data_IF_505708873936
#
_entry.id   IF_505708873936
#
_cell.length_a   1.000
_cell.length_b   1.000
_cell.length_c   1.000
_cell.angle_alpha   90.00
_cell.angle_beta   90.00
_cell.angle_gamma   90.00
#
_symmetry.space_group_name_H-M   'P 1'
#
loop_
_entity.id
_entity.type
_entity.pdbx_description
1 polymer ?
#
# COMPACT_ATOMS: atom_id res chain seq x y z
N UNK A 1 3.20 -0.55 7.69
CA UNK A 1 3.88 0.06 8.95
C UNK A 1 5.38 -0.15 8.33
N UNK A 2 5.88 -0.64 7.30
CA UNK A 2 7.68 -1.24 6.84
C UNK A 2 7.87 -0.01 6.23
N UNK A 3 7.12 0.49 5.47
CA UNK A 3 6.71 1.53 4.19
C UNK A 3 7.33 2.90 5.03
N UNK A 4 6.17 3.30 5.88
CA UNK A 4 6.32 4.13 6.43
C UNK A 4 7.44 3.99 7.31
N UNK A 5 8.21 3.51 8.02
CA UNK A 5 9.84 3.60 9.17
C UNK A 5 10.24 3.71 8.29
N UNK A 6 10.95 3.35 6.77
CA UNK A 6 11.75 3.28 6.03
C UNK A 6 11.91 4.30 5.64
N UNK A 7 10.83 5.10 5.00
CA UNK A 7 10.76 7.08 4.40
C UNK A 7 10.96 8.14 5.33
N UNK A 8 10.28 7.30 6.79
CA UNK A 8 10.47 8.10 8.04
C UNK A 8 12.53 8.35 8.22
N UNK A 9 13.00 6.72 8.57
CA UNK A 9 14.30 6.76 8.37
C UNK A 9 15.27 7.95 7.17
N UNK A 10 14.55 8.01 5.82
CA UNK A 10 15.37 8.73 4.96
C UNK A 10 15.06 9.95 4.78
N UNK A 11 14.13 10.53 6.22
CA UNK A 11 13.95 12.17 6.18
C UNK A 11 12.82 12.57 5.89
N UNK A 12 11.80 11.93 5.75
CA UNK A 12 10.01 12.25 5.46
C UNK A 12 9.31 12.52 6.79
N UNK A 13 8.38 13.15 6.67
CA UNK A 13 7.56 13.76 7.61
C UNK A 13 6.04 12.53 7.24
N UNK A 14 5.45 11.90 8.24
CA UNK A 14 4.63 11.01 8.21
C UNK A 14 3.52 11.15 8.54
N UNK A 15 2.30 10.85 7.96
CA UNK A 15 0.97 10.77 8.48
C UNK A 15 1.15 9.39 7.77
N UNK A 16 0.35 8.93 9.63
CA UNK A 16 0.08 7.24 8.80
C UNK A 16 -2.00 7.37 9.58
N UNK A 17 -2.11 6.47 8.78
CA UNK A 17 -4.19 6.42 8.54
C UNK A 17 -4.11 4.80 9.21
N UNK A 18 -5.10 4.71 10.04
CA UNK A 18 -5.77 3.36 10.56
C UNK A 18 -7.06 3.94 11.37
N UNK A 19 -7.77 2.75 11.37
CA UNK A 19 -8.90 2.35 12.41
C UNK A 19 -8.59 2.56 13.91
N UNK A 20 -7.10 1.82 14.12
CA UNK A 20 -6.89 1.23 15.69
C UNK A 20 -5.91 2.15 16.01
N UNK A 21 -6.21 3.05 16.89
CA UNK A 21 -5.38 4.15 17.89
C UNK A 21 -4.57 3.56 18.58
N UNK A 22 -5.05 2.94 19.75
CA UNK A 22 -4.29 1.90 20.41
C UNK A 22 -4.51 0.88 20.45
N UNK A 23 -3.01 0.10 21.18
CA UNK A 23 -3.28 -1.68 21.19
C UNK A 23 -4.08 -1.95 21.67
N UNK A 24 -4.79 -2.97 20.89
CA UNK A 24 -5.61 -4.12 21.39
C UNK A 24 -5.33 -5.81 21.28
N UNK A 25 -5.85 -6.54 22.19
CA UNK A 25 -5.32 -7.70 22.52
C UNK A 25 -5.72 -8.32 21.31
N UNK A 26 -6.84 -8.49 20.66
CA UNK A 26 -7.33 -9.20 19.45
C UNK A 26 -6.72 -8.61 17.96
N UNK A 27 -6.10 -7.17 17.88
CA UNK A 27 -5.52 -7.01 16.95
C UNK A 27 -4.40 -6.75 16.89
N UNK A 28 -2.88 -6.92 16.36
CA UNK A 28 -1.77 -6.74 16.04
C UNK A 28 -1.09 -5.55 15.81
N UNK A 29 -0.52 -4.87 16.28
CA UNK A 29 -0.55 -3.54 15.70
C UNK A 29 -0.99 -2.35 16.10
N UNK A 30 -0.87 -1.07 16.10
CA UNK A 30 -1.50 -0.08 16.26
C UNK A 30 -0.82 1.16 15.68
N UNK A 31 -1.58 2.44 15.68
CA UNK A 31 -1.50 3.70 15.18
C UNK A 31 -0.17 4.31 16.13
N UNK A 32 -0.30 4.05 17.66
CA UNK A 32 0.50 4.37 18.28
C UNK A 32 1.80 4.14 18.73
N UNK A 33 1.63 2.62 18.64
CA UNK A 33 2.60 1.85 18.41
C UNK A 33 3.99 2.10 17.00
N UNK A 34 3.11 2.68 15.89
CA UNK A 34 3.98 2.86 14.82
C UNK A 34 4.39 4.51 14.65
N UNK A 35 3.56 4.78 15.42
CA UNK A 35 4.18 6.49 15.53
C UNK A 35 5.46 6.49 16.40
N UNK A 36 5.22 5.38 17.68
CA UNK A 36 6.61 5.15 18.58
C UNK A 36 7.53 4.90 17.77
N UNK A 37 7.67 3.68 16.71
CA UNK A 37 8.66 3.65 15.82
C UNK A 37 9.06 4.55 14.93
N UNK A 38 7.95 5.69 14.65
CA UNK A 38 8.74 6.18 13.38
C UNK A 38 9.53 7.55 14.10
N UNK A 39 9.02 8.03 15.25
CA UNK A 39 9.24 9.58 16.01
C UNK A 39 11.15 9.22 16.34
N UNK A 40 11.62 7.93 16.47
CA UNK A 40 12.82 7.74 16.72
C UNK A 40 14.18 8.66 15.37
N UNK A 41 13.10 8.85 14.35
CA UNK A 41 14.49 9.40 13.58
C UNK A 41 13.81 10.69 13.18
N UNK A 42 12.72 11.34 14.15
CA UNK A 42 13.10 12.57 14.71
C UNK A 42 12.48 13.65 13.61
N UNK A 43 11.33 13.06 12.47
CA UNK A 43 11.02 13.86 11.80
C UNK A 43 9.59 14.04 12.37
N UNK A 44 8.71 14.42 11.61
CA UNK A 44 6.84 15.14 12.27
C UNK A 44 6.86 13.40 11.89
N UNK A 45 5.80 12.98 13.09
CA UNK A 45 4.66 12.00 12.51
C UNK A 45 3.32 12.25 12.84
N UNK A 46 2.46 12.21 12.36
CA UNK A 46 0.86 12.36 12.39
C UNK A 46 -0.11 11.02 12.55
N UNK A 47 -0.14 10.84 13.47
CA UNK A 47 -1.25 9.49 13.72
C UNK A 47 -2.41 10.02 13.17
N UNK A 48 -3.33 9.79 12.12
CA UNK A 48 -4.31 9.81 11.75
C UNK A 48 -5.35 8.74 12.01
N UNK A 49 -6.41 8.64 13.05
CA UNK A 49 -7.74 7.80 13.05
C UNK A 49 -8.67 8.10 12.50
N UNK A 50 -8.75 7.16 11.28
CA UNK A 50 -9.66 7.16 10.27
C UNK A 50 -10.58 5.61 9.73
N UNK A 51 -11.55 5.57 9.28
CA UNK A 51 -11.93 4.40 8.67
C UNK A 51 -11.93 4.43 7.30
N UNK A 52 -11.58 4.38 6.66
CA UNK A 52 -10.85 4.53 5.18
C UNK A 52 -12.01 3.94 4.61
N UNK A 53 -12.90 2.65 4.98
CA UNK A 53 -14.04 2.06 4.42
C UNK A 53 -15.30 2.76 4.20
N UNK A 54 -15.16 4.09 5.14
CA UNK A 54 -16.18 5.22 5.00
C UNK A 54 -15.69 6.50 4.19
N UNK A 55 -16.44 7.15 3.19
CA UNK A 55 -16.34 7.63 2.39
C UNK A 55 -16.36 9.29 2.82
N UNK A 56 -17.46 9.67 4.30
CA UNK A 56 -17.72 10.32 4.28
C UNK A 56 -15.99 10.43 5.73
N UNK A 57 -15.46 9.61 6.32
CA UNK A 57 -14.36 9.60 7.23
C UNK A 57 -13.23 9.96 6.25
N UNK A 58 -12.67 9.49 5.40
CA UNK A 58 -12.13 9.64 4.10
C UNK A 58 -11.65 11.63 3.26
N UNK A 59 -13.01 11.70 3.34
CA UNK A 59 -13.44 12.67 2.24
C UNK A 59 -12.28 14.03 2.72
N UNK A 60 -11.68 13.92 3.81
CA UNK A 60 -10.70 15.52 3.89
C UNK A 60 -9.34 14.70 4.34
N UNK A 61 -9.00 13.98 4.28
CA UNK A 61 -7.83 12.60 4.79
C UNK A 61 -6.65 13.15 4.70
N UNK A 62 -6.75 13.35 3.10
CA UNK A 62 -5.19 14.33 2.61
C UNK A 62 -5.27 16.03 3.05
N UNK A 63 -6.11 16.38 3.49
CA UNK A 63 -6.01 17.91 3.78
C UNK A 63 -5.80 17.77 5.32
N UNK A 64 -6.28 17.19 5.53
CA UNK A 64 -5.93 16.80 7.27
C UNK A 64 -3.91 16.03 7.56
N UNK A 65 -4.06 15.37 6.76
CA UNK A 65 -2.64 15.07 6.91
C UNK A 65 -1.59 15.94 6.40
N UNK A 66 -2.14 17.07 5.38
CA UNK A 66 -1.21 18.25 4.82
C UNK A 66 -0.93 19.18 6.21
N UNK A 67 -2.11 19.37 6.72
CA UNK A 67 -2.10 19.82 7.47
C UNK A 67 -1.54 19.83 9.07
N UNK A 68 -1.83 18.44 9.48
CA UNK A 68 -1.09 17.66 10.20
C UNK A 68 0.70 17.51 10.29
N UNK A 69 1.37 17.64 8.85
CA UNK A 69 2.46 17.84 8.58
C UNK A 69 3.20 18.95 8.42
N UNK A 70 2.13 20.20 8.01
CA UNK A 70 3.05 21.96 7.82
C UNK A 70 3.13 22.11 6.73
N UNK A 71 2.40 20.99 5.54
CA UNK A 71 3.34 20.90 4.21
C UNK A 71 2.12 20.29 3.10
N UNK A 72 2.62 20.16 2.17
CA UNK A 72 1.86 19.17 1.07
C UNK A 72 1.59 17.55 1.55
N UNK A 73 1.34 16.57 0.80
CA UNK A 73 1.15 15.52 0.62
C UNK A 73 2.20 15.19 -0.62
N UNK A 74 3.21 15.05 -0.74
CA UNK A 74 4.28 14.61 -1.75
C UNK A 74 4.13 13.03 -2.18
N UNK A 75 4.23 12.39 -1.33
CA UNK A 75 4.14 10.81 -1.42
C UNK A 75 2.83 10.46 -0.84
N UNK A 76 1.80 9.27 -1.60
CA UNK A 76 0.66 9.15 -1.12
C UNK A 76 1.02 7.32 -1.41
N UNK A 77 1.10 6.72 -0.21
CA UNK A 77 0.62 5.23 -0.36
C UNK A 77 -0.34 4.32 0.04
N UNK A 78 -0.62 4.28 -0.62
CA UNK A 78 -2.37 3.28 -0.83
C UNK A 78 -2.15 1.89 0.09
N UNK A 79 -1.67 1.60 0.85
CA UNK A 79 -1.76 0.19 1.74
C UNK A 79 -2.47 -0.42 2.35
N UNK A 80 -3.56 0.25 2.76
CA UNK A 80 -4.58 -0.35 3.60
C UNK A 80 -5.46 -0.74 2.37
N UNK A 81 -6.23 -2.28 3.19
CA UNK A 81 -6.55 -3.49 2.17
C UNK A 81 -7.58 -3.97 3.24
N UNK A 82 -8.47 -4.52 2.50
CA UNK A 82 -9.41 -6.05 2.92
C UNK A 82 -9.14 -7.20 2.24
N UNK A 83 -8.18 -8.06 2.98
CA UNK A 83 -8.28 -9.01 2.34
C UNK A 83 -9.25 -10.11 3.01
N UNK A 84 -10.36 -10.25 2.47
CA UNK A 84 -11.03 -10.65 2.67
C UNK A 84 -11.82 -11.93 1.74
N UNK A 85 -10.69 -13.54 1.83
CA UNK A 85 -11.36 -14.61 1.45
C UNK A 85 -12.27 -15.28 1.11
N UNK A 86 -12.75 -16.40 0.47
CA UNK A 86 -13.56 -16.80 0.58
C UNK A 86 -14.34 -17.42 -0.62
N UNK A 87 -15.18 -18.42 -1.02
CA UNK A 87 -16.01 -18.66 -2.52
C UNK A 87 -16.79 -17.45 -2.81
N UNK A 88 -16.47 -17.54 -4.33
CA UNK A 88 -17.31 -16.05 -4.67
C UNK A 88 -18.58 -16.35 -4.86
N UNK A 89 -19.44 -17.66 -4.52
CA UNK A 89 -21.02 -18.04 -4.79
C UNK A 89 -21.51 -17.93 -3.05
N UNK A 90 -20.88 -18.04 -1.96
CA UNK A 90 -21.02 -17.71 -1.10
C UNK A 90 -20.87 -15.97 -0.10
N UNK A 91 -19.73 -15.62 -1.21
CA UNK A 91 -19.41 -13.93 -0.70
C UNK A 91 -20.42 -13.05 -0.42
N UNK A 92 -20.57 -12.83 0.57
CA UNK A 92 -21.47 -11.57 1.31
C UNK A 92 -21.96 -10.44 0.16
N UNK A 93 -22.87 -9.55 0.57
CA UNK A 93 -22.69 -8.47 -0.09
C UNK A 93 -21.69 -7.39 0.83
N UNK A 94 -21.74 -7.22 2.25
CA UNK A 94 -21.49 -6.95 3.36
C UNK A 94 -19.70 -7.27 2.74
N UNK A 95 -19.12 -8.23 2.66
CA UNK A 95 -17.94 -8.77 2.22
C UNK A 95 -17.38 -7.83 1.03
N UNK A 96 -18.72 -8.13 0.14
CA UNK A 96 -18.15 -6.85 -1.27
C UNK A 96 -18.35 -5.36 -1.05
N UNK A 97 -19.22 -5.08 -0.46
CA UNK A 97 -18.83 -3.82 0.17
C UNK A 97 -17.82 -3.36 0.62
N UNK A 98 -17.39 -3.85 1.62
CA UNK A 98 -15.95 -4.11 2.52
C UNK A 98 -14.91 -3.85 1.49
N UNK A 99 -14.53 -4.88 1.11
CA UNK A 99 -13.11 -5.22 -0.11
C UNK A 99 -13.62 -3.88 -1.52
N UNK A 100 -14.50 -3.80 -1.50
CA UNK A 100 -14.74 -2.72 -2.87
C UNK A 100 -14.14 -1.39 -2.42
N UNK A 101 -14.63 -0.95 -1.16
CA UNK A 101 -14.71 0.57 -0.24
C UNK A 101 -13.07 0.76 -0.23
N UNK A 102 -12.64 -0.35 0.88
CA UNK A 102 -11.39 -0.44 0.92
C UNK A 102 -10.02 -0.60 0.06
N UNK A 103 -10.20 -1.15 -1.15
CA UNK A 103 -9.33 -1.90 -1.88
C UNK A 103 -9.55 -0.85 -3.00
N UNK A 104 -10.14 -0.19 -3.76
CA UNK A 104 -10.92 0.71 -4.48
C UNK A 104 -10.96 1.63 -4.89
N UNK A 105 -12.08 2.31 -3.98
CA UNK A 105 -12.41 3.65 -3.29
C UNK A 105 -11.81 4.17 -2.85
N UNK A 106 -11.38 3.95 -1.85
CA UNK A 106 -10.37 4.65 -0.94
C UNK A 106 -9.30 5.13 -1.82
N UNK A 107 -8.38 4.40 -2.64
CA UNK A 107 -7.16 4.16 -3.06
C UNK A 107 -7.75 5.70 -3.87
N UNK A 108 -9.16 5.50 -4.78
CA UNK A 108 -9.09 6.20 -5.58
C UNK A 108 -9.58 7.95 -5.27
N UNK A 109 -10.35 7.77 -4.45
CA UNK A 109 -10.52 8.89 -3.50
C UNK A 109 -9.02 9.62 -3.12
N UNK A 110 -8.65 9.05 -2.26
CA UNK A 110 -7.43 9.56 -1.68
C UNK A 110 -6.56 10.44 -2.83
N UNK A 111 -6.47 9.68 -4.06
CA UNK A 111 -5.47 10.22 -4.93
C UNK A 111 -6.47 11.54 -5.56
N UNK A 112 -7.79 11.23 -5.67
CA UNK A 112 -8.24 12.50 -6.20
C UNK A 112 -8.33 13.79 -5.54
N UNK A 113 -7.62 13.45 -4.03
CA UNK A 113 -7.57 14.70 -3.15
C UNK A 113 -5.98 15.37 -3.24
N UNK A 114 -5.02 14.39 -3.11
CA UNK A 114 -3.59 14.32 -3.58
C UNK A 114 -3.14 14.91 -4.91
N UNK A 115 -3.68 14.63 -6.11
CA UNK A 115 -3.15 14.71 -7.27
C UNK A 115 -3.22 16.20 -7.53
N UNK A 116 -4.20 17.29 -7.39
CA UNK A 116 -4.25 18.69 -7.54
C UNK A 116 -3.03 19.06 -7.06
N UNK A 117 -2.51 19.52 -5.37
CA UNK A 117 -1.67 19.61 -4.67
C UNK A 117 -0.41 18.90 -5.48
N UNK A 118 -0.03 17.82 -5.83
CA UNK A 118 1.09 17.35 -6.91
C UNK A 118 1.37 17.99 -8.04
N UNK A 119 0.37 18.43 -9.05
CA UNK A 119 0.59 18.50 -9.97
C UNK A 119 0.44 20.32 -10.18
N UNK A 120 0.41 21.15 -8.57
CA UNK A 120 0.51 22.48 -8.78
C UNK A 120 2.08 22.60 -8.08
N UNK A 121 2.48 21.77 -7.58
CA UNK A 121 3.96 21.56 -7.30
C UNK A 121 4.53 20.81 -8.30
N UNK A 122 4.34 20.28 -9.76
CA UNK A 122 5.26 19.23 -10.58
C UNK A 122 5.81 18.80 -9.88
N UNK A 123 5.43 17.74 -9.14
CA UNK A 123 6.24 16.57 -8.33
C UNK A 123 4.81 15.67 -7.73
N UNK A 124 4.79 14.57 -7.64
CA UNK A 124 4.35 13.93 -6.61
C UNK A 124 4.26 12.39 -7.15
N UNK A 125 4.40 11.76 -6.20
CA UNK A 125 4.17 10.03 -6.20
C UNK A 125 2.90 9.10 -5.26
N UNK A 126 2.49 8.41 -5.87
CA UNK A 126 1.26 7.11 -5.41
C UNK A 126 1.55 6.18 -5.93
N UNK A 127 1.64 5.47 -4.85
CA UNK A 127 2.01 3.84 -4.64
C UNK A 127 0.84 3.18 -4.24
N UNK A 128 0.17 2.39 -5.11
CA UNK A 128 -0.74 1.15 -5.03
C UNK A 128 -0.16 -0.03 -4.36
N UNK A 129 -0.66 -0.40 -3.29
CA UNK A 129 -0.25 -1.68 -2.68
C UNK A 129 -1.03 -3.03 -2.99
N UNK A 130 -0.79 -3.74 -4.32
CA UNK A 130 -1.85 -4.94 -5.20
C UNK A 130 -1.29 -5.93 -4.65
N UNK A 131 -1.98 -6.87 -4.82
CA UNK A 131 -1.85 -8.65 -5.11
C UNK A 131 -1.23 -9.37 -5.77
N UNK A 132 -0.46 -10.68 -5.64
CA UNK A 132 -0.72 -11.44 -7.01
C UNK A 132 -1.71 -12.28 -7.22
N UNK A 133 -2.73 -12.11 -6.23
CA UNK A 133 -4.25 -12.58 -7.12
C UNK A 133 -5.06 -11.80 -7.74
N UNK A 134 -4.14 -10.40 -8.43
CA UNK A 134 -5.06 -9.76 -9.00
C UNK A 134 -4.83 -10.70 -10.31
N UNK A 135 -3.47 -11.33 -10.41
CA UNK A 135 -3.41 -12.10 -12.04
C UNK A 135 -4.56 -13.31 -12.07
N UNK A 136 -4.94 -13.86 -13.31
CA UNK A 136 -5.34 -14.76 -13.75
C UNK A 136 -4.50 -15.75 -13.33
N UNK A 137 -5.75 -16.86 -12.74
CA UNK A 137 -5.49 -18.37 -12.74
C UNK A 137 -5.10 -19.32 -14.24
N UNK A 138 -3.93 -19.65 -14.55
CA UNK A 138 -4.21 -20.61 -15.56
C UNK A 138 -4.94 -21.92 -15.41
N UNK A 139 -5.52 -21.75 -16.55
CA UNK A 139 -5.91 -23.65 -16.20
C UNK A 139 -6.75 -23.75 -17.54
N UNK A 140 -7.57 -24.42 -17.65
CA UNK A 140 -7.49 -26.26 -16.61
C UNK A 140 -6.01 -26.83 -17.22
N UNK A 141 -5.73 -27.58 -15.95
CA UNK A 141 -6.38 -27.81 -14.74
C UNK A 141 -5.95 -26.75 -14.08
N UNK A 142 -6.88 -26.11 -12.94
CA UNK A 142 -6.63 -25.18 -12.33
C UNK A 142 -5.33 -25.91 -10.84
N UNK A 143 -5.26 -24.79 -10.28
CA UNK A 143 -4.41 -25.17 -8.91
C UNK A 143 -5.09 -24.63 -7.71
N UNK A 144 -4.85 -25.87 -7.05
CA UNK A 144 -5.76 -25.75 -5.37
C UNK A 144 -5.12 -24.48 -5.12
N UNK A 145 -6.06 -23.81 -4.67
CA UNK A 145 -5.32 -22.16 -4.44
C UNK A 145 -6.55 -21.80 -3.51
N UNK A 146 -5.94 -21.14 -2.61
CA UNK A 146 -6.83 -20.01 -1.68
C UNK A 146 -7.92 -19.65 -2.43
N UNK A 147 -9.24 -19.19 -2.10
CA UNK A 147 -10.19 -18.79 -2.32
C UNK A 147 -10.45 -17.35 -2.95
N UNK A 148 -9.72 -16.52 -3.43
CA UNK A 148 -8.99 -15.28 -3.10
C UNK A 148 -9.54 -14.09 -4.16
N UNK A 149 -11.17 -15.08 -5.25
CA UNK A 149 -11.74 -14.47 -6.31
C UNK A 149 -11.87 -13.21 -6.49
N UNK A 150 -12.78 -13.04 -5.64
CA UNK A 150 -13.32 -11.39 -4.88
C UNK A 150 -12.40 -10.10 -4.73
N UNK A 151 -11.49 -10.45 -3.57
CA UNK A 151 -10.19 -9.76 -3.33
C UNK A 151 -9.47 -9.70 -4.48
N UNK A 152 -8.94 -10.68 -5.18
CA UNK A 152 -8.09 -10.96 -6.44
C UNK A 152 -8.84 -9.66 -7.76
N UNK A 153 -10.08 -9.91 -7.70
CA UNK A 153 -11.13 -8.71 -8.82
C UNK A 153 -10.70 -7.34 -8.04
N UNK A 154 -10.42 -7.14 -6.59
CA UNK A 154 -10.55 -5.60 -6.33
C UNK A 154 -9.30 -5.02 -6.55
N UNK A 155 -8.33 -5.85 -6.49
CA UNK A 155 -7.01 -6.01 -6.79
C UNK A 155 -6.41 -5.69 -8.05
N UNK A 156 -7.31 -6.13 -8.78
CA UNK A 156 -7.31 -6.29 -10.41
C UNK A 156 -7.43 -4.77 -11.21
N UNK A 157 -9.12 -4.50 -10.06
CA UNK A 157 -9.22 -3.02 -10.81
C UNK A 157 -8.32 -2.04 -10.14
N UNK A 158 -7.96 -2.46 -9.03
CA UNK A 158 -7.00 -1.05 -8.32
C UNK A 158 -5.67 -0.96 -9.30
N UNK A 159 -4.96 -2.19 -9.66
CA UNK A 159 -3.93 -2.30 -11.32
C UNK A 159 -4.54 -1.72 -12.11
N UNK A 160 -5.72 -1.79 -12.73
CA UNK A 160 -5.98 -0.74 -14.06
C UNK A 160 -6.26 0.43 -13.89
N UNK A 161 -6.94 0.96 -12.43
CA UNK A 161 -6.91 2.25 -12.10
C UNK A 161 -5.64 3.15 -11.94
N UNK A 162 -4.60 2.50 -11.25
CA UNK A 162 -3.30 2.75 -11.41
C UNK A 162 -2.70 3.44 -12.74
N UNK A 163 -3.09 2.23 -13.59
CA UNK A 163 -2.54 2.46 -14.89
C UNK A 163 -3.51 4.06 -15.91
N UNK A 164 -4.74 4.26 -15.29
CA UNK A 164 -5.67 5.17 -15.64
C UNK A 164 -4.89 6.39 -15.03
N UNK A 165 -5.12 6.10 -13.88
CA UNK A 165 -4.26 7.81 -13.43
C UNK A 165 -2.80 8.21 -14.05
N UNK A 166 -2.25 6.98 -14.01
CA UNK A 166 -0.62 7.73 -14.40
C UNK A 166 -1.08 8.17 -15.95
N UNK A 167 -1.85 7.69 -16.74
CA UNK A 167 -2.02 8.21 -18.35
C UNK A 167 -2.73 9.78 -18.49
N UNK A 168 -3.31 9.62 -17.14
CA UNK A 168 -4.25 11.18 -17.18
C UNK A 168 -3.33 12.18 -16.56
N UNK A 169 -2.22 11.34 -15.45
CA UNK A 169 -1.56 12.79 -15.19
C UNK A 169 -0.22 12.96 -15.67
N UNK A 170 0.42 11.75 -17.03
CA UNK A 170 1.30 11.79 -17.45
C UNK A 170 1.99 13.53 -17.92
N UNK A 171 2.76 13.82 -17.71
CA UNK A 171 3.57 15.18 -18.34
C UNK A 171 2.90 15.85 -16.84
N UNK A 172 2.52 16.05 -16.27
CA UNK A 172 2.25 16.42 -14.84
C UNK A 172 3.48 16.69 -13.95
N UNK A 173 4.04 15.86 -13.54
CA UNK A 173 5.48 15.70 -12.45
C UNK A 173 4.55 14.45 -11.38
N UNK A 174 3.35 14.30 -12.04
CA UNK A 174 2.83 12.95 -10.83
C UNK A 174 2.89 11.55 -11.76
N UNK A 175 3.76 11.26 -10.34
CA UNK A 175 3.87 9.64 -10.60
C UNK A 175 3.00 8.59 -10.49
N UNK A 176 2.59 7.35 -11.00
CA UNK A 176 1.49 6.58 -10.34
C UNK A 176 1.40 5.47 -10.72
N UNK A 177 1.95 4.73 -9.59
CA UNK A 177 2.54 3.36 -9.76
C UNK A 177 1.46 2.10 -8.84
N UNK A 178 1.77 0.98 -9.09
CA UNK A 178 1.18 -0.18 -8.30
C UNK A 178 2.20 -1.07 -8.11
N UNK A 179 2.17 -1.62 -6.83
CA UNK A 179 3.55 -3.04 -6.65
C UNK A 179 2.55 -3.97 -5.81
N UNK A 180 3.20 -5.05 -5.68
CA UNK A 180 2.86 -6.36 -5.24
C UNK A 180 3.55 -7.04 -4.47
N UNK A 181 3.82 -8.08 -3.64
CA UNK A 181 4.93 -8.67 -3.50
C UNK A 181 4.53 -10.54 -4.55
N UNK A 182 6.03 -10.65 -4.98
CA UNK A 182 6.14 -11.92 -5.57
C UNK A 182 5.77 -12.93 -5.27
N UNK A 183 5.76 -12.76 -3.81
CA UNK A 183 5.30 -13.95 -2.90
C UNK A 183 4.94 -13.49 -1.62
N UNK A 184 4.28 -14.12 -0.64
CA UNK A 184 3.58 -13.65 0.12
C UNK A 184 4.21 -12.83 1.24
N UNK A 185 4.76 -11.42 1.92
CA UNK A 185 5.37 -10.72 3.22
C UNK A 185 4.88 -11.01 3.79
N UNK A 186 5.60 -11.09 5.22
CA UNK A 186 5.40 -11.63 6.30
C UNK A 186 5.02 -10.22 7.50
N UNK A 187 3.45 -9.80 7.89
CA UNK A 187 3.24 -8.98 8.74
C UNK A 187 2.17 -9.30 9.31
N UNK A 188 1.71 -8.80 10.73
CA UNK A 188 0.66 -8.88 11.40
C UNK A 188 -0.50 -9.43 10.77
N UNK A 189 -1.45 -8.42 8.91
CA UNK A 189 -2.05 -9.00 8.99
C UNK A 189 -2.04 -10.42 7.53
N UNK A 190 -0.56 -11.32 7.33
CA UNK A 190 -0.61 -11.70 6.54
C UNK A 190 -0.26 -13.49 7.46
N UNK A 191 0.11 -13.10 8.67
CA UNK A 191 0.08 -14.27 10.12
C UNK A 191 -1.56 -14.41 10.43
N UNK A 192 -2.46 -13.66 10.04
CA UNK A 192 -3.39 -14.17 10.64
C UNK A 192 -4.51 -14.32 9.47
N UNK A 193 -4.45 -14.46 8.63
CA UNK A 193 -4.82 -15.00 7.54
C UNK A 193 -4.21 -16.19 6.55
N UNK A 194 -2.65 -16.51 6.73
CA UNK A 194 -2.12 -17.58 6.44
C UNK A 194 -2.13 -18.46 7.29
N UNK A 195 -1.93 -18.59 8.70
CA UNK A 195 -1.63 -19.54 9.67
C UNK A 195 -0.17 -19.81 9.50
N UNK A 196 -0.25 -20.85 11.15
CA UNK A 196 1.04 -21.21 11.48
C UNK A 196 1.52 -22.20 10.25
N UNK A 197 0.54 -22.88 9.20
CA UNK A 197 1.13 -24.18 8.58
C UNK A 197 1.84 -23.78 7.24
N UNK A 198 1.54 -22.57 7.03
CA UNK A 198 1.75 -21.86 5.60
C UNK A 198 3.26 -22.10 5.53
N UNK A 199 3.89 -22.13 4.70
CA UNK A 199 5.22 -22.74 3.66
C UNK A 199 6.05 -21.37 4.03
N UNK A 200 7.02 -21.53 5.52
CA UNK A 200 8.09 -20.60 5.26
C UNK A 200 8.58 -20.00 3.48
N UNK A 201 8.69 -20.66 3.15
CA UNK A 201 9.72 -20.51 1.83
C UNK A 201 9.00 -19.67 0.79
N UNK A 202 7.43 -19.75 1.40
CA UNK A 202 6.85 -18.74 0.08
C UNK A 202 6.69 -17.30 0.86
N UNK A 203 7.33 -16.87 1.34
CA UNK A 203 7.50 -15.99 1.95
C UNK A 203 8.61 -14.85 1.18
N UNK A 204 8.66 -13.65 1.11
CA UNK A 204 9.87 -12.52 0.21
C UNK A 204 10.20 -11.98 1.65
N UNK A 205 11.00 -11.53 1.65
CA UNK A 205 11.84 -10.70 3.15
C UNK A 205 10.90 -9.09 2.91
N UNK A 206 10.47 -8.66 4.25
CA UNK A 206 9.85 -7.33 4.34
C UNK A 206 10.48 -6.51 3.52
N UNK A 207 12.34 -6.49 3.75
CA UNK A 207 12.87 -5.17 3.09
C UNK A 207 12.74 -5.10 1.65
N UNK A 208 12.72 -6.30 0.91
CA UNK A 208 12.60 -6.59 -0.37
C UNK A 208 11.46 -5.55 -0.99
N UNK A 209 9.81 -5.90 -0.11
CA UNK A 209 8.92 -5.05 -0.61
C UNK A 209 9.02 -4.08 -0.15
N UNK A 210 9.80 -3.16 0.66
CA UNK A 210 9.56 -2.21 1.44
C UNK A 210 10.71 -1.05 0.45
N UNK A 211 11.87 -2.05 -0.46
CA UNK A 211 12.88 -1.28 -0.68
C UNK A 211 12.21 -0.74 -2.51
N UNK A 212 11.23 -1.69 -2.56
CA UNK A 212 11.02 -1.86 -4.41
C UNK A 212 10.31 -0.68 -4.12
N UNK A 213 9.08 -0.99 -2.92
CA UNK A 213 7.83 0.56 -2.38
C UNK A 213 9.12 1.59 -2.85
N UNK A 214 9.74 1.56 -1.48
CA UNK A 214 10.28 3.18 -1.13
C UNK A 214 10.59 4.11 -2.79
N UNK A 215 11.26 3.05 -3.65
CA UNK A 215 12.02 2.89 -4.88
C UNK A 215 10.90 4.18 -6.06
N UNK A 216 9.79 3.65 -6.06
CA UNK A 216 8.57 4.04 -6.38
C UNK A 216 8.41 5.62 -5.89
N UNK A 217 8.60 5.65 -4.85
CA UNK A 217 8.09 6.75 -3.97
C UNK A 217 9.26 8.10 -4.35
N UNK A 218 10.29 7.82 -5.19
CA UNK A 218 11.62 8.85 -5.64
C UNK A 218 11.92 8.29 -7.05
N UNK A 219 10.89 7.90 -7.89
CA UNK A 219 11.06 7.35 -8.98
C UNK A 219 10.97 8.72 -9.98
N UNK A 220 12.02 8.38 -11.09
CA UNK A 220 11.85 9.57 -11.90
C UNK A 220 10.65 9.78 -12.84
N UNK A 221 10.41 10.76 -13.97
CA UNK A 221 8.79 11.18 -14.37
C UNK A 221 8.51 10.08 -15.38
N UNK A 222 9.64 9.40 -16.23
CA UNK A 222 9.24 8.34 -17.09
C UNK A 222 8.68 6.87 -16.04
N UNK A 223 8.76 6.97 -15.54
CA UNK A 223 8.80 5.49 -14.27
C UNK A 223 7.29 5.44 -13.98
N UNK A 224 6.26 5.97 -14.44
CA UNK A 224 4.67 6.00 -14.47
C UNK A 224 4.17 4.62 -14.95
N UNK A 225 2.80 4.72 -14.36
CA UNK A 225 2.18 3.50 -15.06
C UNK A 225 2.92 1.88 -14.74
N UNK A 226 3.83 1.94 -13.92
CA UNK A 226 4.19 0.82 -13.60
C UNK A 226 3.24 -0.51 -13.11
N UNK A 227 2.89 -1.57 -13.29
CA UNK A 227 1.83 -2.71 -12.31
C UNK A 227 2.86 -3.77 -12.12
N UNK A 228 3.48 -4.59 -11.46
CA UNK A 228 4.66 -5.78 -11.05
C UNK A 228 4.72 -6.07 -9.86
N UNK A 229 5.40 -6.89 -9.53
CA UNK A 229 5.97 -7.61 -8.19
C UNK A 229 7.60 -6.94 -7.66
N UNK A 230 7.65 -6.94 -6.69
CA UNK A 230 9.10 -6.23 -5.70
C UNK A 230 9.99 -6.98 -6.50
N UNK A 231 9.86 -8.02 -6.64
CA UNK A 231 11.57 -8.89 -6.69
C UNK A 231 11.72 -8.47 -8.03
N UNK A 232 11.09 -8.32 -9.22
CA UNK A 232 11.29 -8.15 -10.42
C UNK A 232 11.68 -6.26 -10.97
N UNK A 233 11.19 -5.69 -9.72
CA UNK A 233 11.46 -4.33 -9.28
C UNK A 233 12.94 -4.11 -9.40
N UNK A 234 13.10 -4.59 -8.09
CA UNK A 234 14.55 -4.76 -7.63
C UNK A 234 15.73 -5.06 -8.80
N UNK A 235 15.61 -6.29 -9.37
CA UNK A 235 16.26 -6.96 -10.19
C UNK A 235 16.38 -5.49 -11.47
N UNK A 236 15.43 -5.44 -11.75
CA UNK A 236 15.35 -4.52 -13.35
C UNK A 236 15.93 -2.61 -12.73
N UNK A 237 15.88 -2.46 -12.01
CA UNK A 237 16.19 -1.31 -10.97
C UNK A 237 17.62 -1.59 -10.45
N UNK A 238 18.56 -2.63 -9.97
CA UNK A 238 19.62 -3.30 -9.41
C UNK A 238 19.48 -2.52 -8.30
N UNK A 239 18.65 -2.77 -7.43
CA UNK A 239 18.63 -2.41 -6.20
C UNK A 239 18.79 -3.51 -5.36
N UNK A 240 19.34 -3.37 -4.23
CA UNK A 240 19.51 -3.89 -3.13
C UNK A 240 18.87 -3.30 -1.82
N UNK A 241 18.14 -4.15 -1.42
CA UNK A 241 17.43 -4.47 -0.26
C UNK A 241 17.60 -3.71 1.08
N UNK A 242 17.91 -2.89 1.91
CA UNK A 242 18.36 -1.89 2.64
C UNK A 242 17.23 -2.74 4.09
N UNK A 243 17.59 -2.48 4.96
CA UNK A 243 17.12 -2.41 6.48
C UNK A 243 16.06 -1.68 6.68
N UNK A 244 14.86 -1.69 7.40
CA UNK A 244 13.87 -0.72 7.48
C UNK A 244 14.12 0.66 8.07
N UNK A 245 15.31 0.68 8.71
CA UNK A 245 15.72 2.12 9.29
C UNK A 245 16.89 2.83 8.22
N UNK A 246 17.21 2.15 7.73
CA UNK A 246 17.90 2.56 5.98
C UNK A 246 19.46 2.50 6.64
N UNK A 247 20.01 1.79 7.73
CA UNK A 247 21.63 1.66 8.02
C UNK A 247 22.31 0.41 7.11
N UNK A 248 21.80 0.33 6.03
CA UNK A 248 22.74 -0.16 5.40
C UNK A 248 22.29 -1.84 5.08
N UNK A 249 22.39 -2.28 3.87
CA UNK A 249 21.74 -3.90 3.60
C UNK A 249 21.52 -4.65 4.36
N UNK A 250 20.26 -5.35 3.90
CA UNK A 250 19.05 -6.01 4.69
C UNK A 250 19.94 -7.76 4.94
#
# INVERSE_FOLDING_TARGET
AGIAQRLAAEGASVAIAARTASPRDDIAGSLAETAARLERFGNRVSPLVVDLGSPEARGDLVARAAAALEGTVDILVNNAAASIHGPLLTYTTKRRAITWQLNVEAPLDLAQQAVPAMQEAGEGWIVNLTSGSARHEPGPPFRDALPTGYYGASKAALDRLTNALALETHGTGVRVNAIRPRAAVRSEGADAILGADFDPSRFEPMESMVEAATALCACEEDQTGWVGDSLTLLDRWRLVPQRLDATGPA
#
